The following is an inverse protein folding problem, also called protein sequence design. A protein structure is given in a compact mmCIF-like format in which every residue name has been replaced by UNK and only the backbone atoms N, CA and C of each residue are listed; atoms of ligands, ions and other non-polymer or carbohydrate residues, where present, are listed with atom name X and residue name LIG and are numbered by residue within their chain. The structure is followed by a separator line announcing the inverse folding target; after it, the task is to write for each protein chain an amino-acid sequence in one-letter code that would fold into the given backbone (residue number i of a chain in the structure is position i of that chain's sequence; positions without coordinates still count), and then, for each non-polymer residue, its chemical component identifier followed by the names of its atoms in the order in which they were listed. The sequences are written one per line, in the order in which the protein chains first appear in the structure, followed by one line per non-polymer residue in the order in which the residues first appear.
data_IF_299629275429
#
_entry.id   IF_299629275429
#
_cell.length_a   1.000
_cell.length_b   1.000
_cell.length_c   1.000
_cell.angle_alpha   90.00
_cell.angle_beta   90.00
_cell.angle_gamma   90.00
#
_symmetry.space_group_name_H-M   'P 1'
#
loop_
_entity.id
_entity.type
_entity.pdbx_description
1 polymer ?
#
# COMPACT_ATOMS: atom_id res chain seq x y z
N UNK A 1 -1.64 -42.41 -24.47
CA UNK A 1 -1.82 -41.53 -23.22
C UNK A 1 -2.42 -40.21 -24.31
N UNK A 2 -3.81 -40.06 -23.81
CA UNK A 2 -4.52 -38.72 -24.22
C UNK A 2 -3.52 -37.79 -24.48
N UNK A 3 -3.48 -37.29 -25.56
CA UNK A 3 -2.29 -35.91 -26.03
C UNK A 3 -3.18 -35.25 -26.33
N UNK A 4 -3.46 -34.16 -25.77
CA UNK A 4 -3.83 -32.83 -26.23
C UNK A 4 -3.02 -32.26 -27.37
N UNK A 5 -3.18 -32.07 -28.80
CA UNK A 5 -2.59 -31.36 -29.68
C UNK A 5 -2.96 -30.25 -29.89
N UNK A 6 -2.19 -29.10 -29.12
CA UNK A 6 -2.70 -27.52 -29.48
C UNK A 6 -2.56 -27.04 -30.86
N UNK A 7 -3.64 -26.66 -31.29
CA UNK A 7 -3.71 -25.53 -32.73
C UNK A 7 -3.17 -24.08 -32.10
N UNK A 8 -2.29 -23.85 -32.99
CA UNK A 8 -1.23 -23.09 -32.90
C UNK A 8 -0.69 -21.81 -32.03
N UNK A 9 -1.86 -21.37 -31.07
CA UNK A 9 -1.41 -20.47 -30.54
C UNK A 9 -2.50 -20.32 -28.81
N UNK A 10 -3.02 -21.41 -29.04
CA UNK A 10 -4.08 -21.86 -27.53
C UNK A 10 -4.77 -22.71 -27.38
N UNK A 11 -4.75 -23.02 -25.93
CA UNK A 11 -5.25 -24.38 -25.17
C UNK A 11 -6.56 -23.78 -24.66
N UNK A 12 -7.79 -23.52 -25.36
CA UNK A 12 -9.05 -23.56 -24.71
C UNK A 12 -9.71 -24.04 -23.67
N UNK A 13 -10.37 -24.16 -22.44
CA UNK A 13 -10.61 -25.11 -21.57
C UNK A 13 -12.15 -24.60 -21.04
N UNK A 14 -13.36 -24.98 -21.82
CA UNK A 14 -14.49 -24.49 -21.60
C UNK A 14 -15.45 -25.41 -22.41
N UNK A 15 -16.89 -24.56 -22.16
CA UNK A 15 -17.93 -25.00 -23.28
C UNK A 15 -18.65 -23.36 -23.46
N UNK A 16 -19.31 -23.08 -24.47
CA UNK A 16 -19.67 -22.17 -25.08
C UNK A 16 -20.70 -21.02 -24.13
N UNK A 17 -21.48 -22.20 -22.82
CA UNK A 17 -22.65 -21.50 -21.91
C UNK A 17 -22.50 -21.41 -20.62
N UNK A 18 -21.50 -22.00 -20.41
CA UNK A 18 -21.22 -22.34 -18.99
C UNK A 18 -20.09 -21.91 -18.00
N UNK A 19 -20.22 -21.65 -17.02
CA UNK A 19 -19.08 -21.30 -16.53
C UNK A 19 -18.21 -22.74 -15.89
N UNK A 20 -16.50 -22.50 -16.22
CA UNK A 20 -15.80 -23.45 -15.90
C UNK A 20 -15.98 -23.53 -13.94
N UNK A 21 -16.34 -24.60 -13.71
CA UNK A 21 -16.08 -24.23 -11.87
C UNK A 21 -14.50 -24.27 -11.43
N UNK A 22 -13.54 -25.02 -11.85
CA UNK A 22 -12.80 -24.72 -11.63
C UNK A 22 -11.54 -25.36 -12.87
N UNK A 23 -10.32 -24.82 -12.99
CA UNK A 23 -8.89 -25.55 -13.74
C UNK A 23 -8.21 -26.26 -12.59
N UNK A 24 -7.70 -27.40 -12.47
CA UNK A 24 -7.36 -27.97 -11.52
C UNK A 24 -5.74 -28.61 -12.19
N UNK A 25 -4.95 -28.38 -11.89
CA UNK A 25 -3.14 -28.77 -12.35
C UNK A 25 -2.75 -28.98 -11.23
N UNK A 26 -2.73 -30.31 -11.43
CA UNK A 26 -2.10 -31.49 -10.08
C UNK A 26 -0.97 -32.08 -10.05
N UNK A 27 0.16 -31.45 -9.26
CA UNK A 27 1.22 -32.59 -9.45
C UNK A 27 0.69 -34.05 -8.36
N UNK A 28 1.25 -34.95 -8.21
CA UNK A 28 1.57 -36.14 -7.74
C UNK A 28 2.69 -36.23 -7.18
N UNK A 29 3.39 -36.05 -7.03
CA UNK A 29 4.81 -36.53 -6.23
C UNK A 29 4.96 -35.06 -5.10
N UNK A 30 6.35 -35.66 -4.07
CA UNK A 30 5.99 -34.68 -2.81
C UNK A 30 7.88 -33.91 -2.83
N UNK A 31 7.83 -33.83 -4.89
CA UNK A 31 9.29 -33.35 -4.95
C UNK A 31 9.82 -32.20 -5.52
N UNK A 32 8.52 -31.72 -6.54
CA UNK A 32 8.38 -30.37 -7.26
C UNK A 32 6.90 -29.52 -7.07
N UNK A 33 7.19 -28.50 -7.64
CA UNK A 33 6.11 -27.71 -7.21
C UNK A 33 5.15 -27.69 -8.52
N UNK A 34 3.83 -27.33 -8.75
CA UNK A 34 3.53 -27.43 -9.77
C UNK A 34 3.83 -25.96 -10.72
N UNK A 35 4.31 -26.09 -12.10
CA UNK A 35 4.55 -24.50 -12.22
C UNK A 35 4.08 -24.29 -13.70
N UNK A 36 4.06 -22.90 -13.98
CA UNK A 36 3.14 -22.62 -15.36
C UNK A 36 4.39 -21.78 -15.70
N UNK A 37 5.22 -21.72 -16.96
CA UNK A 37 6.08 -21.48 -17.66
C UNK A 37 5.40 -20.31 -18.54
N UNK A 38 5.31 -18.71 -18.85
CA UNK A 38 5.49 -18.00 -19.78
C UNK A 38 6.62 -17.48 -20.82
N UNK A 39 6.74 -17.87 -21.87
CA UNK A 39 8.23 -16.39 -21.92
C UNK A 39 7.25 -15.53 -22.78
N UNK A 40 6.19 -15.04 -22.57
CA UNK A 40 5.31 -13.69 -22.39
C UNK A 40 5.24 -13.41 -21.04
N UNK A 41 4.45 -12.42 -20.65
CA UNK A 41 3.71 -12.19 -19.27
C UNK A 41 2.63 -13.24 -19.22
N UNK A 42 2.87 -13.31 -17.62
CA UNK A 42 1.36 -14.25 -17.60
C UNK A 42 0.44 -13.50 -16.73
N UNK A 43 -0.90 -13.56 -17.71
CA UNK A 43 -2.00 -12.53 -17.62
C UNK A 43 -3.47 -13.12 -17.00
N UNK A 44 -4.48 -12.97 -16.22
CA UNK A 44 -5.28 -13.21 -16.10
C UNK A 44 -6.59 -11.81 -16.08
N UNK A 45 -7.44 -11.87 -16.73
CA UNK A 45 -8.50 -11.06 -17.42
C UNK A 45 -9.28 -11.48 -17.95
N UNK A 46 -10.21 -10.34 -18.38
CA UNK A 46 -11.74 -10.50 -19.42
C UNK A 46 -11.27 -9.27 -20.28
N UNK A 47 -11.53 -9.70 -21.58
CA UNK A 47 -11.65 -8.76 -22.71
C UNK A 47 -10.81 -7.74 -22.84
N UNK A 48 -9.29 -8.31 -22.76
CA UNK A 48 -8.22 -7.45 -22.67
C UNK A 48 -7.80 -6.49 -21.55
N UNK A 49 -8.57 -6.68 -20.67
CA UNK A 49 -7.95 -5.87 -19.23
C UNK A 49 -7.55 -6.81 -18.46
N UNK A 50 -6.27 -7.11 -18.23
CA UNK A 50 -5.75 -7.82 -17.30
C UNK A 50 -5.77 -7.10 -15.91
N UNK A 51 -6.60 -7.94 -14.93
CA UNK A 51 -6.68 -7.64 -13.81
C UNK A 51 -5.14 -8.45 -12.90
N UNK A 52 -4.60 -9.05 -13.24
CA UNK A 52 -3.61 -9.73 -13.01
C UNK A 52 -2.63 -9.58 -13.89
N UNK A 53 -1.24 -8.99 -13.85
CA UNK A 53 -0.12 -9.28 -15.15
C UNK A 53 0.72 -9.61 -14.16
N UNK A 54 2.16 -10.28 -14.57
CA UNK A 54 3.25 -10.92 -14.57
C UNK A 54 3.80 -10.42 -15.39
N UNK A 55 4.82 -9.31 -15.55
CA UNK A 55 5.57 -9.42 -16.96
C UNK A 55 6.52 -10.39 -16.99
N UNK A 56 7.06 -10.72 -17.96
CA UNK A 56 8.53 -11.51 -18.08
C UNK A 56 9.28 -11.28 -17.65
N UNK A 57 9.69 -9.98 -16.94
CA UNK A 57 10.85 -9.35 -15.85
C UNK A 57 10.40 -9.68 -14.24
N UNK A 58 9.49 -10.62 -14.45
CA UNK A 58 8.50 -10.71 -12.95
C UNK A 58 8.24 -9.64 -12.13
N UNK A 59 7.72 -8.47 -13.02
CA UNK A 59 6.96 -7.57 -12.05
C UNK A 59 5.27 -7.56 -12.22
N UNK A 60 4.90 -7.64 -10.64
CA UNK A 60 3.41 -7.65 -10.91
C UNK A 60 2.32 -6.39 -10.94
N UNK A 61 1.43 -6.79 -11.83
CA UNK A 61 0.67 -5.56 -11.92
C UNK A 61 -0.85 -5.57 -11.81
N UNK A 62 -1.26 -4.74 -10.87
CA UNK A 62 -2.84 -4.91 -10.95
C UNK A 62 -3.35 -3.93 -11.18
N UNK A 63 -4.41 -4.08 -12.00
CA UNK A 63 -4.63 -3.00 -13.23
C UNK A 63 -4.23 -2.23 -14.23
N UNK A 64 -2.55 -3.02 -14.56
CA UNK A 64 -2.15 -2.09 -14.88
C UNK A 64 -0.54 -3.42 -15.82
N UNK A 65 -1.02 -3.26 -17.06
CA UNK A 65 -0.06 -3.79 -18.00
C UNK A 65 1.35 -3.19 -18.29
N UNK A 66 1.80 -2.40 -17.35
CA UNK A 66 3.14 -1.27 -17.20
C UNK A 66 3.48 -1.04 -15.47
N UNK A 67 3.64 -2.25 -15.07
CA UNK A 67 4.67 -2.00 -13.65
C UNK A 67 5.64 -1.40 -13.68
N UNK A 68 6.09 -0.76 -12.89
CA UNK A 68 7.34 0.39 -13.01
C UNK A 68 8.31 -0.36 -11.94
N UNK A 69 7.63 -1.26 -10.82
CA UNK A 69 8.16 -1.47 -9.57
C UNK A 69 7.91 -3.22 -9.47
N UNK A 70 8.12 -4.10 -8.59
CA UNK A 70 8.02 -5.40 -7.99
C UNK A 70 6.23 -5.88 -8.49
N UNK A 71 5.94 -4.49 -7.22
CA UNK A 71 4.33 -4.84 -7.61
C UNK A 71 3.70 -3.09 -7.57
N UNK A 72 3.03 -3.19 -8.95
CA UNK A 72 2.06 -1.82 -9.03
C UNK A 72 0.86 -2.37 -9.35
N UNK A 73 -0.22 -1.10 -8.37
CA UNK A 73 -1.70 -1.57 -8.66
C UNK A 73 -2.10 -0.29 -8.47
N UNK A 74 -2.73 -0.18 -10.05
CA UNK A 74 -3.80 0.83 -10.57
C UNK A 74 -4.77 1.27 -9.57
N UNK A 75 -4.78 1.35 -8.62
CA UNK A 75 -6.21 1.85 -8.26
C UNK A 75 -6.32 2.28 -6.32
N UNK A 76 -7.27 1.40 -5.27
CA UNK A 76 -6.88 2.14 -4.18
C UNK A 76 -6.47 0.41 -3.70
N UNK A 77 -5.68 0.16 -2.68
CA UNK A 77 -5.59 -1.22 -2.49
C UNK A 77 -6.84 -1.13 -0.41
N UNK A 78 -7.38 -2.09 -0.17
CA UNK A 78 -7.41 -2.50 1.28
C UNK A 78 -6.87 -3.15 2.14
N UNK A 79 -5.61 -2.77 2.88
CA UNK A 79 -4.79 -3.26 3.34
C UNK A 79 -5.57 -3.82 4.98
N UNK A 80 -6.37 -5.16 5.40
CA UNK A 80 -7.11 -5.61 6.44
C UNK A 80 -5.63 -6.78 6.91
N UNK A 81 -5.99 -6.43 8.34
CA UNK A 81 -4.98 -7.18 8.69
C UNK A 81 -6.10 -7.72 9.98
N UNK A 82 -6.34 -9.19 10.53
CA UNK A 82 -7.02 -9.59 11.62
C UNK A 82 -6.94 -9.05 13.17
N UNK A 83 -5.68 -8.55 13.26
CA UNK A 83 -4.74 -7.96 14.53
C UNK A 83 -4.58 -6.59 14.74
N UNK A 84 -4.43 -5.61 13.65
CA UNK A 84 -3.80 -4.21 13.92
C UNK A 84 -3.73 -3.16 12.49
N UNK A 85 -2.67 -2.67 12.45
CA UNK A 85 -2.53 -1.58 11.71
C UNK A 85 -2.26 -2.31 10.49
N UNK A 86 -2.31 -1.79 9.24
CA UNK A 86 -1.86 -2.25 7.71
C UNK A 86 -0.44 -1.56 8.04
N UNK A 87 0.51 -2.42 8.08
CA UNK A 87 2.07 -1.90 8.12
C UNK A 87 2.70 -1.61 6.50
N UNK A 88 2.41 -0.45 6.53
CA UNK A 88 3.25 0.09 5.15
C UNK A 88 4.84 0.18 5.94
N UNK A 89 5.82 -0.67 5.95
CA UNK A 89 6.90 -0.96 6.33
C UNK A 89 7.78 0.15 5.21
N UNK A 90 8.48 1.45 5.15
CA UNK A 90 9.47 1.67 4.53
C UNK A 90 10.78 1.32 5.04
N UNK A 91 11.79 0.56 4.17
CA UNK A 91 13.22 -0.11 5.27
C UNK A 91 13.95 1.54 5.51
N UNK A 92 13.32 2.79 5.78
CA UNK A 92 13.94 3.83 6.02
C UNK A 92 12.96 4.91 6.41
N UNK A 93 12.66 5.61 5.62
CA UNK A 93 11.30 7.18 5.61
C UNK A 93 10.68 7.43 4.82
N UNK A 94 9.43 7.85 4.75
CA UNK A 94 8.61 8.00 3.71
C UNK A 94 9.29 9.41 2.93
N UNK A 95 8.96 9.57 1.76
CA UNK A 95 9.40 10.92 0.87
C UNK A 95 7.65 11.76 1.17
N UNK A 96 7.70 12.82 1.69
CA UNK A 96 7.05 13.55 1.84
C UNK A 96 7.37 14.81 1.35
N UNK A 97 6.51 15.30 0.08
CA UNK A 97 6.72 16.52 -0.88
C UNK A 97 6.62 17.77 -0.08
N UNK A 98 6.89 18.91 -0.37
CA UNK A 98 6.40 19.86 -0.16
C UNK A 98 5.22 20.26 -0.16
N UNK A 99 4.20 20.52 0.89
CA UNK A 99 2.45 20.81 1.52
C UNK A 99 2.09 19.64 0.77
N UNK A 100 2.31 18.41 0.89
CA UNK A 100 1.77 16.94 0.78
C UNK A 100 1.74 16.37 2.47
N UNK A 101 1.13 15.36 2.37
CA UNK A 101 0.33 15.02 3.41
C UNK A 101 0.32 13.27 3.62
N UNK A 102 0.64 12.92 4.81
CA UNK A 102 0.09 11.28 5.08
C UNK A 102 -1.17 11.82 6.48
N UNK A 103 -1.89 10.93 5.81
CA UNK A 103 -3.42 11.25 6.69
C UNK A 103 -3.88 9.98 7.36
N UNK A 104 -3.81 9.55 8.42
CA UNK A 104 -4.60 8.58 9.04
C UNK A 104 -6.18 8.85 9.23
N UNK A 105 -6.91 8.50 8.49
CA UNK A 105 -8.39 8.40 8.77
C UNK A 105 -9.18 7.52 9.34
N UNK A 106 -9.96 7.81 9.90
CA UNK A 106 -11.00 6.78 10.69
C UNK A 106 -12.59 7.17 10.38
N UNK A 107 -13.35 6.22 10.87
CA UNK A 107 -14.54 6.77 11.89
C UNK A 107 -14.51 7.35 13.10
N UNK A 108 -13.02 7.24 13.87
CA UNK A 108 -13.31 7.77 14.91
C UNK A 108 -12.07 7.98 15.77
N UNK A 109 -11.23 8.89 15.56
CA UNK A 109 -10.29 8.91 16.57
C UNK A 109 -9.91 8.99 18.21
N UNK A 110 -9.85 7.69 18.67
CA UNK A 110 -10.39 7.28 19.76
C UNK A 110 -8.70 7.71 20.59
N UNK A 111 -7.95 7.28 20.80
CA UNK A 111 -6.59 7.82 21.62
C UNK A 111 -5.11 7.69 20.66
N UNK A 112 -4.59 9.24 20.21
CA UNK A 112 -2.95 8.10 19.49
C UNK A 112 -2.03 8.72 19.96
N UNK A 113 -1.12 8.22 20.31
CA UNK A 113 0.45 8.94 20.09
C UNK A 113 1.05 8.62 18.38
N UNK A 114 1.48 10.09 18.28
CA UNK A 114 2.08 9.94 17.18
C UNK A 114 3.59 10.68 17.05
N UNK A 115 4.86 9.78 16.76
CA UNK A 115 6.02 10.29 16.78
C UNK A 115 6.31 10.87 15.47
N UNK A 116 6.85 11.70 15.16
CA UNK A 116 7.31 11.96 13.97
C UNK A 116 8.74 12.06 13.59
N UNK A 117 9.90 11.90 12.90
CA UNK A 117 11.01 12.34 12.81
C UNK A 117 11.71 12.61 11.29
N UNK A 118 12.40 14.14 10.90
CA UNK A 118 12.64 13.60 9.73
C UNK A 118 14.09 13.71 9.99
N UNK A 119 14.71 12.81 8.60
CA UNK A 119 16.00 12.24 8.79
C UNK A 119 16.95 13.04 8.89
N UNK A 120 17.18 13.77 7.39
CA UNK A 120 18.08 14.59 7.12
C UNK A 120 18.67 15.93 7.75
N UNK A 121 18.11 16.63 8.95
CA UNK A 121 18.20 17.61 9.64
C UNK A 121 17.61 17.15 11.39
N UNK A 122 17.24 15.92 11.55
CA UNK A 122 16.90 15.93 12.81
C UNK A 122 15.41 16.31 13.44
N UNK A 123 14.89 16.97 12.68
CA UNK A 123 13.61 17.71 12.84
C UNK A 123 12.32 16.78 13.34
N UNK A 124 11.80 16.63 14.84
CA UNK A 124 10.71 15.42 15.25
C UNK A 124 10.18 16.18 16.52
N UNK A 125 9.26 15.30 17.20
CA UNK A 125 8.26 15.93 17.56
C UNK A 125 7.43 14.73 17.94
N UNK A 126 6.75 14.63 19.35
CA UNK A 126 5.60 13.84 20.20
C UNK A 126 4.64 14.39 20.37
N UNK A 127 3.32 13.65 19.58
CA UNK A 127 1.95 14.27 19.66
C UNK A 127 1.22 13.20 20.21
N UNK A 128 0.47 13.80 20.46
CA UNK A 128 -0.92 13.11 21.18
C UNK A 128 -2.34 13.83 21.12
N UNK A 129 -3.26 12.89 20.64
CA UNK A 129 -4.74 13.23 20.92
C UNK A 129 -5.81 12.41 20.98
N UNK A 130 -6.84 12.82 21.48
CA UNK A 130 -7.84 12.25 22.04
C UNK A 130 -9.59 12.44 21.37
N UNK A 131 -10.23 11.29 21.26
CA UNK A 131 -11.93 11.76 20.91
C UNK A 131 -12.21 13.28 21.05
N UNK A 132 -12.16 14.31 20.78
CA UNK A 132 -12.71 15.72 20.49
C UNK A 132 -11.93 16.24 20.87
N UNK A 133 -10.79 15.95 20.87
CA UNK A 133 -9.23 16.96 21.23
C UNK A 133 -8.79 17.39 20.18
N UNK A 134 -8.05 18.40 19.72
CA UNK A 134 -6.87 19.00 18.85
C UNK A 134 -5.88 18.33 19.29
N UNK A 135 -4.77 18.04 18.25
CA UNK A 135 -3.51 17.33 18.97
C UNK A 135 -2.99 18.15 19.56
N UNK A 136 -1.54 17.52 20.65
CA UNK A 136 -1.10 18.41 21.28
C UNK A 136 -0.03 18.09 21.27
N UNK A 137 0.98 19.19 20.76
CA UNK A 137 2.65 18.79 20.74
C UNK A 137 3.07 18.64 22.40
N UNK A 138 3.28 17.59 22.69
CA UNK A 138 3.72 16.76 23.42
C UNK A 138 5.18 17.42 24.35
N UNK A 139 6.09 16.97 22.87
CA UNK A 139 7.52 17.36 23.05
C UNK A 139 8.03 17.59 21.57
N UNK A 140 9.22 18.46 21.12
CA UNK A 140 9.78 18.67 20.03
C UNK A 140 10.48 19.68 19.49
N UNK A 141 11.11 19.35 18.58
CA UNK A 141 11.95 20.83 17.44
C UNK A 141 10.96 21.80 17.73
N UNK A 142 11.51 23.42 17.44
CA UNK A 142 10.64 24.24 17.06
C UNK A 142 10.15 24.48 15.95
N UNK A 143 10.75 23.61 15.08
CA UNK A 143 10.83 23.47 13.21
C UNK A 143 9.15 22.38 13.59
N UNK A 144 8.20 22.34 14.09
CA UNK A 144 7.40 21.51 14.49
C UNK A 144 5.60 21.60 14.98
N UNK A 145 4.22 21.60 14.67
CA UNK A 145 3.88 22.16 15.04
C UNK A 145 2.58 21.46 15.01
N UNK A 146 1.67 21.82 15.67
CA UNK A 146 0.16 21.25 15.78
C UNK A 146 -0.70 21.55 15.04
N UNK A 147 -0.51 22.66 14.45
CA UNK A 147 -1.40 23.11 13.22
C UNK A 147 -0.81 23.35 11.87
N UNK A 148 -1.64 22.88 10.87
CA UNK A 148 -1.07 23.51 9.36
C UNK A 148 -0.24 24.86 9.34
N UNK A 149 0.65 25.06 9.57
CA UNK A 149 1.73 25.88 9.77
C UNK A 149 3.19 25.53 8.82
N UNK A 150 2.99 27.06 8.05
CA UNK A 150 4.28 26.97 7.19
C UNK A 150 6.11 26.86 8.24
N UNK A 151 6.51 26.31 7.00
CA UNK A 151 7.64 26.08 7.83
C UNK A 151 8.48 24.92 8.81
N UNK A 152 7.03 24.07 9.14
CA UNK A 152 6.93 22.89 10.19
C UNK A 152 6.54 21.68 9.64
N UNK A 153 7.65 20.92 10.27
CA UNK A 153 6.36 19.69 10.21
C UNK A 153 5.62 19.15 10.95
N UNK A 154 4.28 19.33 10.60
CA UNK A 154 2.78 19.88 11.30
C UNK A 154 2.57 18.46 11.26
N UNK A 155 1.36 18.14 12.54
CA UNK A 155 0.42 17.07 12.87
C UNK A 155 -0.45 17.30 13.38
N UNK A 156 -1.51 17.62 12.69
CA UNK A 156 -2.99 18.46 13.21
C UNK A 156 -3.70 17.24 12.83
N UNK A 157 -5.43 17.40 13.43
CA UNK A 157 -6.40 16.69 13.17
C UNK A 157 -7.38 17.45 12.52
N UNK A 158 -8.32 17.01 11.90
CA UNK A 158 -9.81 17.69 11.88
C UNK A 158 -11.06 16.77 11.40
N UNK A 159 -11.64 16.59 12.76
CA UNK A 159 -12.78 15.48 13.07
C UNK A 159 -11.43 14.51 13.43
N UNK A 160 -12.06 13.36 12.71
CA UNK A 160 -11.30 11.94 13.37
C UNK A 160 -10.25 11.89 12.06
N UNK A 161 -9.99 12.42 11.64
CA UNK A 161 -8.34 12.81 10.49
C UNK A 161 -7.50 13.12 11.04
N UNK A 162 -6.48 12.52 11.61
CA UNK A 162 -4.99 12.75 11.94
C UNK A 162 -4.12 13.02 10.23
N UNK A 163 -3.36 13.88 10.39
CA UNK A 163 -2.63 14.32 9.21
C UNK A 163 -1.51 14.48 9.86
N UNK A 164 -0.32 14.18 9.41
CA UNK A 164 0.76 14.80 9.18
C UNK A 164 1.44 15.45 8.02
N UNK A 165 1.83 16.63 8.13
CA UNK A 165 2.13 17.55 6.84
C UNK A 165 3.28 17.90 6.73
N UNK A 166 4.03 17.86 5.86
CA UNK A 166 5.28 18.57 5.46
C UNK A 166 5.41 19.69 5.00
N UNK A 167 5.35 20.83 5.52
CA UNK A 167 5.80 22.49 5.46
C UNK A 167 6.85 23.16 5.30
N UNK A 168 7.70 22.11 5.19
CA UNK A 168 9.69 22.52 5.71
C UNK A 168 9.93 23.37 3.85
N UNK A 169 8.99 23.59 3.05
CA UNK A 169 9.34 23.92 1.97
C UNK A 169 10.32 23.72 1.00
N UNK A 170 10.15 22.37 0.83
CA UNK A 170 11.41 20.77 0.54
C UNK A 170 10.84 19.65 0.17
N UNK A 171 10.82 18.82 -0.33
CA UNK A 171 10.51 17.35 0.26
C UNK A 171 11.78 16.90 0.96
N UNK A 172 10.97 15.94 1.92
CA UNK A 172 11.54 15.47 3.45
C UNK A 172 11.11 13.90 3.27
N UNK A 173 12.60 13.36 4.05
CA UNK A 173 11.99 11.94 4.61
C UNK A 173 11.92 11.68 6.11
N UNK A 174 10.46 11.25 6.10
CA UNK A 174 9.55 11.42 7.63
C UNK A 174 9.67 10.06 7.76
N UNK A 175 10.00 9.73 9.23
CA UNK A 175 9.54 8.70 9.95
C UNK A 175 7.99 8.66 10.60
N UNK A 176 7.33 7.99 10.70
CA UNK A 176 6.03 8.31 11.17
C UNK A 176 5.62 7.14 12.11
N UNK A 177 5.14 7.46 13.04
CA UNK A 177 5.17 6.28 14.39
C UNK A 177 4.16 6.07 14.96
N UNK A 178 2.60 5.56 15.23
CA UNK A 178 1.64 5.72 15.83
C UNK A 178 1.46 4.64 16.60
N UNK A 179 0.79 4.87 17.94
CA UNK A 179 0.87 3.88 18.70
C UNK A 179 -0.57 4.20 19.39
N UNK A 180 -1.58 3.30 19.23
CA UNK A 180 -2.95 3.50 19.45
C UNK A 180 -3.70 4.25 18.53
N UNK A 181 -4.84 4.70 18.65
CA UNK A 181 -5.98 5.30 18.00
C UNK A 181 -6.84 4.05 17.49
N UNK A 182 -8.35 4.27 17.81
CA UNK A 182 -8.97 3.34 17.18
C UNK A 182 -9.79 3.48 15.80
N UNK A 183 -8.64 3.83 14.97
CA UNK A 183 -8.57 4.80 13.71
C UNK A 183 -8.87 3.23 12.31
N UNK A 184 -10.06 3.09 12.86
CA UNK A 184 -11.21 2.19 11.85
C UNK A 184 -11.48 2.57 10.19
#
# INVERSE_FOLDING_TARGET
SPSVAAYTTKLDIGNGNTAVSQIRLKDNDATDGWYVESNQNFAIGYNATDTINITQAGLHGINTSSPSEALTVSGNIDLKNSSGFAKIDNNGALSIADDAAVTLSSSRNGSALILVYEVGSGIGALFFTCFGLAVTKLAGTSLTANSDSDGDLCCYNSGHTITVKNRLGATKSVVITVLGGNVY
#
